data_IF_337309537841
#
_entry.id   IF_337309537841
#
_cell.length_a   1.000
_cell.length_b   1.000
_cell.length_c   1.000
_cell.angle_alpha   90.00
_cell.angle_beta   90.00
_cell.angle_gamma   90.00
#
_symmetry.space_group_name_H-M   'P 1'
#
loop_
_entity.id
_entity.type
_entity.pdbx_description
1 polymer ?
#
# COMPACT_ATOMS: atom_id res chain seq x y z
N UNK A 1 -10.09 6.98 13.22
CA UNK A 1 -9.73 5.92 12.67
C UNK A 1 -10.59 4.71 13.53
N UNK A 2 -10.55 3.57 12.03
CA UNK A 2 -11.31 2.85 12.30
C UNK A 2 -10.90 1.47 12.85
N UNK A 3 -10.89 1.12 13.74
CA UNK A 3 -10.21 0.05 14.09
C UNK A 3 -11.28 -1.20 14.47
N UNK A 4 -10.45 -1.82 13.94
CA UNK A 4 -10.96 -3.75 13.12
C UNK A 4 -10.93 -4.40 14.21
N UNK A 5 -11.33 -5.20 14.56
CA UNK A 5 -11.35 -6.53 16.22
C UNK A 5 -11.06 -7.21 15.29
N UNK A 6 -10.19 -7.98 15.17
CA UNK A 6 -9.92 -9.12 14.86
C UNK A 6 -9.73 -10.24 15.71
N UNK A 7 -10.30 -11.36 15.24
CA UNK A 7 -10.16 -12.62 16.26
C UNK A 7 -9.77 -13.58 15.48
N UNK A 8 -9.00 -14.73 15.64
CA UNK A 8 -8.47 -15.85 14.75
C UNK A 8 -7.80 -16.80 15.88
N UNK A 9 -7.73 -17.86 15.31
CA UNK A 9 -7.16 -19.12 16.22
C UNK A 9 -5.32 -18.96 15.99
N UNK A 10 -4.89 -18.48 14.67
CA UNK A 10 -3.59 -17.82 14.33
C UNK A 10 -3.32 -16.51 14.21
N UNK A 11 -3.21 -15.70 15.59
CA UNK A 11 -3.33 -14.38 14.94
C UNK A 11 -1.72 -13.76 14.25
N UNK A 12 -1.31 -14.66 14.90
CA UNK A 12 0.46 -14.26 14.34
C UNK A 12 0.14 -14.27 12.55
N UNK A 13 -0.31 -15.60 12.48
CA UNK A 13 -0.24 -15.88 10.91
C UNK A 13 -0.79 -14.58 10.06
N UNK A 14 -2.25 -14.70 10.72
CA UNK A 14 -3.23 -13.50 10.29
C UNK A 14 -2.58 -12.42 10.35
N UNK A 15 -1.73 -11.85 11.20
CA UNK A 15 -1.17 -10.29 11.43
C UNK A 15 0.09 -10.62 10.29
N UNK A 16 0.85 -11.02 10.07
CA UNK A 16 1.85 -11.64 9.03
C UNK A 16 1.21 -11.06 7.60
N UNK A 17 0.10 -12.04 7.35
CA UNK A 17 -0.46 -11.46 5.87
C UNK A 17 -1.23 -10.66 5.51
N UNK A 18 -1.58 -10.23 6.81
CA UNK A 18 -2.23 -8.41 6.38
C UNK A 18 -1.22 -7.36 6.28
N UNK A 19 -0.26 -7.79 7.46
CA UNK A 19 1.08 -6.86 7.48
C UNK A 19 1.85 -7.27 5.60
N UNK A 20 1.68 -8.71 5.53
CA UNK A 20 2.27 -8.90 3.72
C UNK A 20 1.63 -7.69 2.77
N UNK A 21 0.06 -8.29 2.61
CA UNK A 21 -0.74 -7.57 1.64
C UNK A 21 -0.98 -6.20 1.76
N UNK A 22 -0.54 -5.31 3.13
CA UNK A 22 -0.71 -4.10 3.37
C UNK A 22 0.80 -3.30 2.75
N UNK A 23 1.69 -4.26 2.49
CA UNK A 23 2.90 -3.80 2.11
C UNK A 23 3.02 -3.50 0.78
N UNK A 24 2.56 -4.76 0.07
CA UNK A 24 2.36 -4.94 -1.27
C UNK A 24 1.54 -3.68 -1.89
N UNK A 25 0.24 -3.41 -1.12
CA UNK A 25 -0.27 -2.33 -1.81
C UNK A 25 0.22 -1.24 -1.31
N UNK A 26 1.29 -0.74 -0.27
CA UNK A 26 1.71 0.39 -0.43
C UNK A 26 2.73 0.57 -1.42
N UNK A 27 3.47 -0.48 -1.95
CA UNK A 27 4.41 -0.45 -3.08
C UNK A 27 3.27 -0.21 -4.39
N UNK A 28 2.56 -0.73 -4.53
CA UNK A 28 2.12 -0.22 -5.99
C UNK A 28 1.93 1.02 -6.11
N UNK A 29 1.07 1.68 -4.91
CA UNK A 29 0.67 3.09 -4.90
C UNK A 29 1.94 4.12 -4.94
N UNK A 30 2.71 3.63 -4.30
CA UNK A 30 4.16 4.93 -4.24
C UNK A 30 4.29 4.64 -5.49
N UNK A 31 4.54 3.22 -6.60
CA UNK A 31 5.27 3.07 -7.58
C UNK A 31 4.33 4.40 -8.92
N UNK A 32 2.73 4.01 -8.18
CA UNK A 32 1.69 4.70 -9.47
C UNK A 32 1.78 6.29 -9.30
N UNK A 33 2.18 6.63 -7.72
CA UNK A 33 2.84 7.90 -7.56
C UNK A 33 3.35 8.41 -8.07
N UNK A 34 4.88 7.63 -8.25
CA UNK A 34 6.02 7.91 -9.03
C UNK A 34 5.88 8.27 -10.40
N UNK A 35 5.41 7.26 -10.97
CA UNK A 35 4.46 6.79 -12.78
C UNK A 35 4.11 8.58 -13.03
N UNK A 36 3.10 9.03 -11.65
CA UNK A 36 2.23 9.91 -12.01
C UNK A 36 3.09 11.68 -12.37
N UNK A 37 3.66 11.45 -11.26
CA UNK A 37 4.63 12.58 -10.86
C UNK A 37 5.55 13.38 -12.13
N UNK A 38 6.35 11.94 -12.81
CA UNK A 38 7.13 11.96 -13.43
C UNK A 38 6.11 12.36 -14.66
N UNK A 39 5.32 11.72 -15.37
CA UNK A 39 4.41 12.38 -16.62
C UNK A 39 3.80 13.77 -16.11
N UNK A 40 3.70 14.29 -14.99
CA UNK A 40 3.22 15.74 -14.47
C UNK A 40 4.50 16.54 -14.69
N UNK A 41 6.24 16.16 -14.85
CA UNK A 41 7.17 16.77 -14.94
C UNK A 41 7.19 16.80 -16.50
N UNK A 42 7.12 15.81 -17.15
CA UNK A 42 7.39 15.99 -18.31
C UNK A 42 6.48 16.57 -19.31
N UNK A 43 5.18 16.52 -18.66
CA UNK A 43 3.99 17.96 -19.37
C UNK A 43 4.87 19.07 -18.91
N UNK A 44 5.15 19.40 -18.12
CA UNK A 44 5.15 20.83 -17.27
C UNK A 44 6.43 21.38 -18.08
N UNK A 45 7.44 20.32 -18.59
CA UNK A 45 8.96 21.45 -19.28
C UNK A 45 8.58 20.90 -20.41
N UNK A 46 7.32 21.04 -21.01
CA UNK A 46 6.75 20.40 -22.34
C UNK A 46 6.54 21.98 -22.48
#
# INVERSE_FOLDING_TARGET
MAEVKLKSKHLNSLKKFIEDALTERLQELQEGIKRTQERITFFENK
#
